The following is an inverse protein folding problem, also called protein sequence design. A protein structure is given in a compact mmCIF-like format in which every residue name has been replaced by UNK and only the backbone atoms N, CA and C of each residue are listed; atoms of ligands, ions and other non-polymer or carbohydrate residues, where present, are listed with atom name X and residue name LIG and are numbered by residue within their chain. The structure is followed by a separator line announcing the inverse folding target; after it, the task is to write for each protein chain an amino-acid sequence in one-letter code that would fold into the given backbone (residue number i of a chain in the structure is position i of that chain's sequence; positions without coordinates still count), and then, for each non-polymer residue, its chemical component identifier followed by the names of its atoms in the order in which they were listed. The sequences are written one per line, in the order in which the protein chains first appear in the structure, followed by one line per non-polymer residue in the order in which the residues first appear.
data_IF_550678538814
#
_entry.id   IF_550678538814
#
_cell.length_a   1.000
_cell.length_b   1.000
_cell.length_c   1.000
_cell.angle_alpha   90.00
_cell.angle_beta   90.00
_cell.angle_gamma   90.00
#
_symmetry.space_group_name_H-M   'P 1'
#
loop_
_entity.id
_entity.type
_entity.pdbx_description
1 polymer ?
#
# COMPACT_ATOMS: atom_id res chain seq x y z
N UNK A 1 7.92 70.48 -12.98
CA UNK A 1 9.31 70.00 -13.01
C UNK A 1 9.47 69.39 -11.92
N UNK A 2 10.22 68.53 -12.19
CA UNK A 2 10.82 67.24 -11.24
C UNK A 2 10.46 66.40 -10.62
N UNK A 3 10.09 64.73 -10.51
CA UNK A 3 10.94 63.85 -10.59
C UNK A 3 11.73 64.00 -8.75
N UNK A 4 11.79 62.75 -8.68
CA UNK A 4 12.88 62.14 -8.01
C UNK A 4 12.58 62.32 -6.03
N UNK A 5 12.40 60.76 -5.65
CA UNK A 5 12.80 59.50 -5.64
C UNK A 5 11.99 58.97 -4.51
N UNK A 6 12.04 57.27 -4.45
CA UNK A 6 11.37 56.47 -3.77
C UNK A 6 12.21 56.16 -2.62
N UNK A 7 12.08 55.34 -1.58
CA UNK A 7 12.51 53.65 -1.71
C UNK A 7 11.31 52.59 -1.25
N UNK A 8 11.26 51.56 -1.89
CA UNK A 8 11.04 49.98 -1.36
C UNK A 8 9.94 49.96 -0.14
N UNK A 9 8.96 49.18 -0.56
CA UNK A 9 8.32 48.35 0.23
C UNK A 9 8.19 47.07 -0.33
N UNK A 10 9.26 46.37 -0.02
CA UNK A 10 9.21 45.25 -0.59
C UNK A 10 8.09 43.92 -0.02
N UNK A 11 7.34 42.89 -1.09
CA UNK A 11 7.15 41.83 -0.64
C UNK A 11 7.48 41.07 0.45
N UNK A 12 6.15 41.57 1.14
CA UNK A 12 5.68 39.94 2.51
C UNK A 12 4.70 39.25 2.32
N UNK A 13 4.65 38.29 1.36
CA UNK A 13 3.41 37.21 0.98
C UNK A 13 3.95 36.70 2.40
N UNK A 14 2.75 36.82 3.89
CA UNK A 14 2.69 36.10 4.45
C UNK A 14 1.89 34.59 4.16
N UNK A 15 2.71 34.12 3.32
CA UNK A 15 2.83 32.25 2.88
C UNK A 15 2.10 31.89 4.66
N UNK A 16 1.29 31.49 4.92
CA UNK A 16 0.81 30.75 6.31
C UNK A 16 1.54 29.76 6.03
N UNK A 17 2.35 29.76 6.64
CA UNK A 17 3.70 28.85 7.24
C UNK A 17 2.91 26.93 7.73
N UNK A 18 2.82 25.97 7.33
CA UNK A 18 2.69 24.79 7.54
C UNK A 18 1.18 24.54 7.42
N UNK A 19 -0.22 24.75 6.46
CA UNK A 19 -1.32 24.29 6.52
C UNK A 19 -1.94 22.86 5.34
N UNK A 20 -0.43 22.93 5.05
CA UNK A 20 -0.32 21.72 3.87
C UNK A 20 0.50 20.74 4.07
N UNK A 21 1.18 20.48 5.92
CA UNK A 21 1.39 18.93 5.88
C UNK A 21 0.14 17.86 5.76
N UNK A 22 -0.47 17.57 4.52
CA UNK A 22 -1.58 17.11 4.50
C UNK A 22 -1.12 15.70 5.02
N UNK A 23 -0.51 14.88 6.09
CA UNK A 23 -0.55 13.92 6.77
C UNK A 23 -1.15 12.91 5.98
N UNK A 24 -1.10 12.10 4.77
CA UNK A 24 -1.89 11.76 4.33
C UNK A 24 -1.21 10.15 4.66
N UNK A 25 -1.67 9.27 5.99
CA UNK A 25 -1.67 8.38 6.47
C UNK A 25 -2.60 7.47 5.60
N UNK A 26 -2.36 6.18 4.81
CA UNK A 26 -3.17 5.09 4.31
C UNK A 26 -4.50 5.13 5.20
N UNK A 27 -5.42 5.43 5.28
CA UNK A 27 -6.66 5.47 6.28
C UNK A 27 -7.77 3.92 6.45
N UNK A 28 -7.96 3.30 7.25
CA UNK A 28 -8.61 2.20 7.27
C UNK A 28 -9.65 2.74 7.95
N UNK A 29 -10.75 2.23 7.74
CA UNK A 29 -11.74 2.56 8.32
C UNK A 29 -12.81 1.19 8.97
N UNK A 30 -13.60 1.21 9.84
CA UNK A 30 -14.93 0.55 10.36
C UNK A 30 -16.19 0.81 9.50
N UNK A 31 -17.00 0.51 9.47
CA UNK A 31 -17.84 1.20 8.75
C UNK A 31 -19.42 0.90 9.81
N UNK A 32 -19.92 1.60 10.32
CA UNK A 32 -21.04 1.17 11.55
C UNK A 32 -22.10 1.55 10.91
N UNK A 33 -22.82 2.15 10.07
CA UNK A 33 -24.02 2.90 9.45
C UNK A 33 -23.60 3.33 7.63
N UNK A 34 -24.87 3.42 7.48
CA UNK A 34 -25.21 4.15 6.44
C UNK A 34 -24.66 5.62 6.04
N UNK A 35 -24.88 6.55 7.37
CA UNK A 35 -24.94 7.75 7.10
C UNK A 35 -22.82 7.97 7.06
N UNK A 36 -22.11 6.99 8.15
CA UNK A 36 -20.81 7.12 7.58
C UNK A 36 -20.49 6.44 6.29
N UNK A 37 -20.85 5.63 5.73
CA UNK A 37 -20.63 5.06 4.57
C UNK A 37 -20.70 6.18 2.90
N UNK A 38 -21.77 6.74 3.45
CA UNK A 38 -21.94 7.81 2.38
C UNK A 38 -21.03 9.04 3.19
N UNK A 39 -20.64 9.52 3.93
CA UNK A 39 -19.97 10.42 3.95
C UNK A 39 -18.19 9.90 3.93
N UNK A 40 -17.83 8.79 4.33
CA UNK A 40 -16.64 8.31 4.07
C UNK A 40 -15.87 7.54 3.17
N UNK A 41 -17.45 7.16 2.12
CA UNK A 41 -16.62 5.73 0.83
C UNK A 41 -17.68 6.77 -0.16
N UNK A 42 -18.80 7.46 -0.45
CA UNK A 42 -19.28 7.68 -1.04
C UNK A 42 -19.12 9.28 -1.92
N UNK A 43 -19.10 10.05 -0.84
CA UNK A 43 -19.01 11.45 -0.97
C UNK A 43 -17.05 11.61 -0.52
N UNK A 44 -16.37 11.05 -0.64
CA UNK A 44 -14.95 10.25 -0.55
C UNK A 44 -14.36 10.91 -1.56
N UNK A 45 -12.93 12.32 -1.78
CA UNK A 45 -12.07 12.61 -2.56
C UNK A 45 -11.26 11.41 -3.28
N UNK A 46 -10.74 10.05 -2.24
CA UNK A 46 -9.90 9.53 -2.25
C UNK A 46 -10.78 8.10 -2.80
N UNK A 47 -10.04 8.02 -3.74
CA UNK A 47 -10.75 6.46 -4.41
C UNK A 47 -10.63 5.59 -2.98
N UNK A 48 -11.66 4.72 -3.20
CA UNK A 48 -11.92 3.68 -1.67
C UNK A 48 -12.08 2.37 -2.28
N UNK A 49 -11.79 1.32 -1.88
CA UNK A 49 -11.92 -0.19 -1.93
C UNK A 49 -12.36 -0.38 -0.03
N UNK A 50 -13.43 -1.29 -0.86
CA UNK A 50 -13.94 -1.78 -0.06
C UNK A 50 -14.18 -2.82 0.51
N UNK A 51 -14.28 -3.83 1.80
CA UNK A 51 -14.71 -5.12 2.15
C UNK A 51 -15.90 -5.09 3.16
N UNK A 52 -16.65 -6.05 2.09
CA UNK A 52 -18.05 -6.66 2.46
C UNK A 52 -17.40 -8.04 3.08
N UNK A 53 -17.50 -7.77 4.64
CA UNK A 53 -17.40 -9.34 5.55
C UNK A 53 -18.37 -9.62 6.80
N UNK A 54 -18.37 -10.73 7.07
CA UNK A 54 -19.26 -11.49 8.27
C UNK A 54 -17.81 -12.42 9.12
N UNK A 55 -18.71 -11.99 10.30
CA UNK A 55 -17.96 -12.72 11.49
C UNK A 55 -17.66 -14.36 11.59
N UNK A 56 -18.44 -14.80 10.89
CA UNK A 56 -18.74 -16.33 10.69
C UNK A 56 -18.30 -16.99 9.21
N UNK A 57 -17.68 -15.84 8.94
CA UNK A 57 -17.23 -16.24 7.53
C UNK A 57 -15.49 -16.99 7.67
N UNK A 58 -15.10 -17.58 7.72
CA UNK A 58 -13.60 -18.12 7.75
C UNK A 58 -12.89 -17.78 6.61
N UNK A 59 -13.05 -17.68 5.35
CA UNK A 59 -12.12 -17.19 4.33
C UNK A 59 -11.95 -15.39 5.01
N UNK A 60 -13.04 -14.97 4.90
CA UNK A 60 -13.13 -12.92 5.64
C UNK A 60 -11.89 -13.05 6.95
N UNK A 61 -12.02 -13.99 7.67
CA UNK A 61 -11.08 -13.92 8.87
C UNK A 61 -9.90 -14.25 8.49
N UNK A 62 -9.24 -15.01 7.33
CA UNK A 62 -8.22 -15.45 7.20
C UNK A 62 -7.54 -14.05 6.28
N UNK A 63 -8.38 -13.34 5.50
CA UNK A 63 -7.92 -12.32 4.73
C UNK A 63 -7.92 -10.65 5.32
N UNK A 64 -8.59 -10.85 6.46
CA UNK A 64 -8.12 -9.62 7.60
C UNK A 64 -7.71 -9.00 8.13
N UNK A 65 -6.48 -9.39 8.19
CA UNK A 65 -4.94 -9.14 7.96
C UNK A 65 -3.83 -8.51 7.34
N UNK A 66 -4.00 -9.54 6.04
CA UNK A 66 -3.80 -9.27 4.21
C UNK A 66 -3.67 -7.90 3.87
N UNK A 67 -5.28 -8.10 4.34
CA UNK A 67 -6.39 -6.88 3.82
C UNK A 67 -5.35 -5.54 4.50
N UNK A 68 -5.97 -5.23 5.72
CA UNK A 68 -5.20 -4.24 7.06
C UNK A 68 -4.05 -3.72 6.72
N UNK A 69 -2.78 -5.06 6.29
CA UNK A 69 -1.59 -4.95 5.91
C UNK A 69 -1.30 -4.25 4.42
N UNK A 70 -2.44 -4.10 3.82
CA UNK A 70 -2.07 -3.75 2.40
C UNK A 70 -2.76 -2.26 2.71
N UNK A 71 -3.36 -2.36 3.42
CA UNK A 71 -4.16 -0.89 4.14
C UNK A 71 -3.20 0.22 4.78
N UNK A 72 -1.98 -0.24 5.20
CA UNK A 72 -1.28 0.55 5.83
C UNK A 72 0.08 0.65 5.05
N UNK A 73 0.34 0.11 3.51
CA UNK A 73 1.28 0.11 2.96
C UNK A 73 1.65 1.45 2.37
N UNK A 74 2.46 2.49 2.48
CA UNK A 74 3.03 3.61 1.67
C UNK A 74 2.52 3.77 0.65
N UNK A 75 2.72 3.18 -0.72
CA UNK A 75 1.98 2.85 -2.05
C UNK A 75 0.34 3.13 -2.10
N UNK A 76 -0.25 3.12 -1.03
CA UNK A 76 -1.61 3.40 -1.06
C UNK A 76 -2.38 4.43 0.08
N UNK A 77 -1.51 4.93 -0.03
CA UNK A 77 -1.10 6.41 0.85
C UNK A 77 -2.80 7.38 0.85
N UNK A 78 -2.81 7.14 -0.79
CA UNK A 78 -3.92 8.10 -1.51
C UNK A 78 -5.25 7.42 -1.24
N UNK A 79 -5.14 5.89 -0.75
CA UNK A 79 -6.72 4.87 -1.24
C UNK A 79 -7.18 5.10 0.46
N UNK A 80 -8.19 4.93 0.66
CA UNK A 80 -9.11 4.84 1.46
C UNK A 80 -9.13 3.32 1.81
N UNK A 81 -9.07 2.24 3.04
CA UNK A 81 -9.66 1.01 2.94
C UNK A 81 -10.91 0.91 3.76
N UNK A 82 -12.06 0.45 3.20
CA UNK A 82 -13.32 0.39 4.73
C UNK A 82 -13.64 -0.74 4.52
N UNK A 83 -14.04 -1.50 5.71
CA UNK A 83 -14.64 -2.71 5.82
C UNK A 83 -15.62 -2.54 6.54
N UNK A 84 -17.25 -3.63 6.36
CA UNK A 84 -18.20 -3.50 6.20
C UNK A 84 -18.62 -4.74 6.78
N UNK A 85 -19.15 -4.88 7.74
CA UNK A 85 -20.21 -6.12 8.29
C UNK A 85 -21.27 -6.46 7.74
N UNK A 86 -21.63 -7.13 7.12
CA UNK A 86 -23.10 -7.48 6.43
C UNK A 86 -24.42 -7.71 7.32
N UNK A 87 -23.97 -7.99 8.60
CA UNK A 87 -24.62 -8.34 9.51
C UNK A 87 -25.10 -7.43 10.09
N UNK A 88 -24.11 -6.12 10.58
CA UNK A 88 -24.68 -4.83 11.26
C UNK A 88 -25.45 -4.54 10.12
N UNK A 89 -24.96 -4.08 8.69
CA UNK A 89 -25.38 -3.28 8.05
C UNK A 89 -25.57 -4.11 6.47
N UNK A 90 -27.03 -4.50 6.44
CA UNK A 90 -27.95 -5.47 6.00
C UNK A 90 -28.85 -4.24 4.72
N UNK A 91 -28.74 -3.21 5.00
CA UNK A 91 -29.33 -2.28 4.07
C UNK A 91 -28.41 -1.78 2.90
N UNK A 92 -26.55 -1.64 3.35
CA UNK A 92 -25.91 -1.30 2.17
C UNK A 92 -25.53 -2.54 1.84
N UNK A 93 -25.37 -3.73 2.31
CA UNK A 93 -25.72 -4.92 1.52
C UNK A 93 -26.77 -5.11 0.04
N UNK A 94 -27.62 -5.09 0.93
CA UNK A 94 -28.93 -4.88 -0.19
C UNK A 94 -28.38 -3.74 -1.35
N UNK A 95 -28.18 -2.12 -1.08
CA UNK A 95 -28.02 -1.34 -1.99
C UNK A 95 -27.01 -1.43 -2.98
N UNK A 96 -25.75 -2.19 -2.43
CA UNK A 96 -24.31 -2.31 -3.44
C UNK A 96 -24.70 -4.21 -4.02
N UNK A 97 -25.48 -4.79 -3.47
CA UNK A 97 -25.97 -6.00 -4.69
C UNK A 97 -24.85 -7.08 -4.24
N UNK A 98 -24.63 -6.97 -2.80
CA UNK A 98 -23.91 -7.94 -2.02
C UNK A 98 -24.45 -9.24 -2.37
N UNK A 99 -23.84 -10.39 -3.10
CA UNK A 99 -24.75 -11.47 -2.65
C UNK A 99 -23.64 -12.40 -1.87
N UNK A 100 -22.40 -11.96 -1.27
CA UNK A 100 -21.63 -13.36 -0.83
C UNK A 100 -20.48 -12.45 -0.13
N UNK A 101 -19.92 -12.76 0.59
CA UNK A 101 -18.41 -12.68 1.35
C UNK A 101 -17.58 -13.35 1.55
N UNK A 102 -15.80 -13.15 0.92
CA UNK A 102 -15.91 -11.74 1.13
C UNK A 102 -16.21 -10.81 -0.09
N UNK A 103 -16.82 -9.73 -0.41
CA UNK A 103 -16.61 -8.78 -1.60
C UNK A 103 -16.08 -7.84 -1.49
N UNK A 104 -14.76 -7.25 -2.62
CA UNK A 104 -14.46 -6.25 -2.91
C UNK A 104 -14.73 -4.99 -3.57
N UNK A 105 -15.29 -4.08 -3.39
CA UNK A 105 -16.05 -3.15 -3.72
C UNK A 105 -15.17 -1.93 -3.97
N UNK A 106 -14.89 -1.75 -5.34
CA UNK A 106 -13.85 -0.20 -5.89
C UNK A 106 -14.41 0.69 -6.14
N UNK A 107 -14.37 2.02 -5.65
CA UNK A 107 -15.14 3.15 -5.55
C UNK A 107 -14.60 3.93 -5.81
N UNK A 108 -14.75 5.04 -6.73
CA UNK A 108 -14.27 6.43 -6.81
C UNK A 108 -14.89 7.87 -7.46
N UNK A 109 -14.67 8.59 -6.95
CA UNK A 109 -15.77 9.89 -6.75
C UNK A 109 -17.42 9.64 -7.06
N UNK A 110 -17.28 8.89 -5.98
CA UNK A 110 -18.95 8.25 -5.58
C UNK A 110 -19.16 6.92 -6.44
N UNK A 111 -18.94 6.78 -7.43
CA UNK A 111 -19.33 5.74 -8.61
C UNK A 111 -18.45 3.97 -7.96
N UNK A 112 -19.31 3.50 -8.22
CA UNK A 112 -18.93 1.72 -8.46
C UNK A 112 -18.16 1.94 -9.82
N UNK A 113 -16.72 1.40 -9.54
CA UNK A 113 -16.03 1.45 -11.16
C UNK A 113 -16.12 -0.39 -10.69
N UNK A 114 -16.02 -1.19 -10.52
CA UNK A 114 -16.39 -2.94 -9.83
C UNK A 114 -16.36 -3.65 -8.38
N UNK A 115 -16.76 -4.74 -8.37
CA UNK A 115 -16.62 -5.60 -7.94
C UNK A 115 -15.83 -7.27 -7.80
N UNK A 116 -15.53 -7.33 -6.75
CA UNK A 116 -14.99 -8.65 -7.02
C UNK A 116 -15.71 -9.73 -5.95
N UNK A 117 -15.59 -10.81 -6.36
CA UNK A 117 -16.76 -11.71 -5.25
C UNK A 117 -15.74 -12.69 -4.81
N UNK A 118 -15.64 -13.07 -3.54
CA UNK A 118 -14.93 -14.01 -2.79
C UNK A 118 -12.99 -13.91 -2.95
N UNK A 119 -12.55 -14.78 -2.61
CA UNK A 119 -10.99 -15.12 -2.96
C UNK A 119 -10.69 -16.09 -3.90
N UNK A 120 -9.82 -15.39 -4.80
CA UNK A 120 -9.29 -17.03 -5.41
C UNK A 120 -8.52 -17.97 -5.16
N UNK A 121 -7.10 -17.52 -4.84
CA UNK A 121 -5.85 -17.90 -3.93
C UNK A 121 -5.67 -17.20 -2.32
N UNK A 122 -5.74 -17.56 -1.45
CA UNK A 122 -5.39 -17.49 -0.33
C UNK A 122 -4.33 -16.93 0.09
N UNK A 123 -3.11 -17.75 -0.18
CA UNK A 123 -2.14 -17.36 -0.27
C UNK A 123 -1.02 -16.30 -1.13
N UNK A 124 -2.23 -15.99 -2.17
CA UNK A 124 -1.54 -14.68 -3.03
C UNK A 124 -2.41 -13.88 -3.14
N UNK A 125 -3.48 -13.69 -2.01
CA UNK A 125 -4.32 -12.38 -1.52
C UNK A 125 -3.40 -11.51 -1.57
N UNK A 126 -2.91 -11.08 -1.10
CA UNK A 126 -2.32 -9.60 -0.78
C UNK A 126 -1.71 -9.11 -2.22
N UNK A 127 -0.70 -10.05 -2.51
CA UNK A 127 -0.44 -9.38 -3.89
C UNK A 127 -1.33 -8.86 -5.16
N UNK A 128 -2.38 -10.01 -5.21
CA UNK A 128 -3.37 -10.04 -5.97
C UNK A 128 -3.91 -8.23 -5.67
N UNK A 129 -4.37 -7.94 -4.79
CA UNK A 129 -5.15 -7.10 -3.98
C UNK A 129 -4.29 -5.78 -4.44
N UNK A 130 -2.75 -6.21 -3.92
CA UNK A 130 -1.68 -4.43 -4.33
C UNK A 130 -1.98 -4.28 -5.77
N UNK A 131 -1.77 -5.58 -7.24
CA UNK A 131 -1.92 -5.44 -8.07
C UNK A 131 -3.51 -4.99 -8.44
N UNK A 132 -4.35 -5.52 -7.90
CA UNK A 132 -5.68 -4.86 -8.63
C UNK A 132 -6.00 -3.91 -8.42
N UNK A 133 -5.86 -2.87 -6.76
CA UNK A 133 -5.64 -1.64 -6.40
C UNK A 133 -5.14 -0.82 -7.08
N UNK A 134 -3.75 -1.21 -7.67
CA UNK A 134 -3.31 -0.22 -8.44
C UNK A 134 -3.87 -0.02 -9.78
N UNK A 135 -3.73 -1.48 -10.95
CA UNK A 135 -4.68 -1.15 -12.22
C UNK A 135 -5.72 -0.31 -12.02
N UNK A 136 -6.84 -0.93 -11.05
CA UNK A 136 -8.22 -0.41 -10.87
C UNK A 136 -7.92 1.40 -10.40
N UNK A 137 -7.31 1.44 -10.20
CA UNK A 137 -7.57 3.17 -9.69
C UNK A 137 -6.51 4.15 -10.54
N UNK A 138 -5.79 3.05 -11.57
CA UNK A 138 -4.57 3.60 -12.23
C UNK A 138 -3.61 5.02 -11.46
N UNK A 139 -3.04 3.88 -10.35
CA UNK A 139 -2.28 4.71 -9.57
C UNK A 139 -0.76 5.07 -10.56
N UNK A 140 -0.44 5.76 -10.90
CA UNK A 140 0.72 5.78 -12.02
C UNK A 140 1.71 6.33 -11.20
N UNK A 141 2.74 5.97 -11.21
CA UNK A 141 4.19 6.20 -10.35
C UNK A 141 4.93 7.79 -10.28
N UNK A 142 3.64 8.49 -10.52
CA UNK A 142 3.90 10.40 -9.87
C UNK A 142 3.88 10.32 -8.59
N UNK A 143 3.18 8.96 -7.69
CA UNK A 143 2.89 9.22 -6.25
C UNK A 143 4.16 8.34 -5.86
N UNK A 144 4.73 7.08 -6.17
CA UNK A 144 6.05 6.66 -5.63
C UNK A 144 7.38 7.06 -5.47
N UNK A 145 7.66 8.08 -6.51
CA UNK A 145 9.41 8.86 -6.67
C UNK A 145 8.79 9.92 -5.12
N UNK A 146 8.04 10.30 -4.90
CA UNK A 146 7.90 11.24 -3.76
C UNK A 146 7.98 10.64 -2.57
N UNK A 147 7.73 8.89 -2.48
CA UNK A 147 8.57 8.73 -1.66
C UNK A 147 10.31 7.97 -0.98
N UNK A 148 11.33 8.36 -2.22
CA UNK A 148 12.30 7.96 -1.69
C UNK A 148 13.41 9.41 -1.66
N UNK A 149 12.57 10.62 -1.98
CA UNK A 149 13.63 12.22 -1.55
C UNK A 149 12.83 12.48 -0.23
N UNK A 150 11.63 11.94 0.61
CA UNK A 150 11.30 12.37 1.50
C UNK A 150 12.47 11.17 2.76
N UNK A 151 12.76 10.20 2.49
CA UNK A 151 13.44 9.49 3.41
C UNK A 151 15.16 9.99 3.31
N UNK A 152 15.62 10.63 2.37
CA UNK A 152 16.86 11.44 2.76
C UNK A 152 17.25 12.87 3.60
N UNK A 153 16.23 13.06 4.26
CA UNK A 153 16.27 14.51 4.59
C UNK A 153 16.12 15.03 6.19
N UNK A 154 16.13 13.22 7.13
CA UNK A 154 16.44 14.16 8.48
C UNK A 154 17.85 13.81 9.04
N UNK A 155 18.83 14.70 8.41
CA UNK A 155 19.74 14.80 9.47
C UNK A 155 19.15 16.29 10.21
N UNK A 156 19.11 15.84 11.24
CA UNK A 156 18.85 16.55 12.55
C UNK A 156 18.70 15.60 13.81
N UNK A 157 19.82 14.94 14.81
CA UNK A 157 19.54 14.76 15.79
C UNK A 157 19.79 15.52 16.88
N UNK A 158 18.84 15.69 18.23
CA UNK A 158 18.85 16.45 19.41
C UNK A 158 19.43 15.11 20.84
N UNK A 159 21.02 14.75 20.73
CA UNK A 159 21.53 14.89 21.78
C UNK A 159 20.76 13.70 22.65
N UNK A 160 20.87 12.50 23.11
CA UNK A 160 21.42 11.96 23.91
C UNK A 160 21.76 12.08 25.37
N UNK A 161 21.12 13.15 26.16
CA UNK A 161 22.03 13.30 27.84
C UNK A 161 20.64 13.55 28.38
N UNK A 162 20.47 12.76 29.67
CA UNK A 162 19.01 13.08 30.55
C UNK A 162 18.13 12.31 30.79
N UNK A 163 17.79 10.96 30.75
CA UNK A 163 16.73 10.34 31.22
C UNK A 163 17.35 9.16 31.64
N UNK A 164 18.42 8.96 32.52
CA UNK A 164 19.29 7.58 33.68
C UNK A 164 19.23 8.75 35.25
N UNK A 165 18.69 8.69 35.49
CA UNK A 165 19.29 9.10 37.39
C UNK A 165 17.67 9.22 37.70
N UNK A 166 16.68 9.02 37.86
CA UNK A 166 15.82 9.14 39.02
C UNK A 166 14.66 7.43 39.24
N UNK A 167 15.51 6.06 38.97
CA UNK A 167 14.45 5.24 39.39
C UNK A 167 15.83 4.04 40.40
N UNK A 168 16.60 4.58 41.15
CA UNK A 168 17.90 4.02 41.82
C UNK A 168 17.02 4.12 43.72
N UNK A 169 16.21 4.71 44.07
CA UNK A 169 16.29 4.86 45.26
C UNK A 169 14.73 4.39 45.49
N UNK A 170 14.41 3.23 45.62
CA UNK A 170 13.71 2.78 47.18
C UNK A 170 13.36 1.14 46.75
N UNK A 171 14.28 0.24 47.37
CA UNK A 171 14.19 -0.97 47.74
C UNK A 171 13.44 -1.38 48.72
N UNK A 172 12.31 -2.13 49.27
CA UNK A 172 12.04 -2.88 50.18
C UNK A 172 12.71 -4.06 50.43
N UNK A 173 13.02 -4.27 51.29
CA UNK A 173 13.86 -5.68 51.90
C UNK A 173 12.58 -6.38 52.30
N UNK A 174 12.12 -7.55 51.70
CA UNK A 174 12.25 -8.85 52.68
C UNK A 174 12.26 -10.04 51.54
N UNK A 175 12.46 -10.87 52.33
CA UNK A 175 12.98 -12.01 51.86
C UNK A 175 11.75 -13.14 52.50
N UNK A 176 11.32 -13.87 51.46
CA UNK A 176 10.71 -15.41 51.86
C UNK A 176 11.19 -16.15 51.45
N UNK A 177 11.80 -17.07 51.62
CA UNK A 177 12.69 -18.90 51.41
C UNK A 177 11.12 -19.64 51.16
N UNK A 178 12.01 -20.68 50.24
CA UNK A 178 11.08 -21.89 50.07
C UNK A 178 10.42 -22.01 48.96
N UNK A 179 10.90 -21.63 47.80
CA UNK A 179 10.38 -22.78 46.31
C UNK A 179 11.55 -22.94 45.35
N UNK A 180 12.57 -23.16 45.63
CA UNK A 180 13.40 -23.36 44.32
C UNK A 180 14.36 -25.16 44.51
N UNK A 181 13.43 -25.99 45.04
CA UNK A 181 14.52 -27.16 44.92
C UNK A 181 13.74 -28.37 44.62
N UNK A 182 14.33 -28.53 43.19
CA UNK A 182 13.79 -30.26 42.57
C UNK A 182 14.18 -29.92 41.12
N UNK A 183 15.75 -29.96 40.48
CA UNK A 183 15.85 -30.32 39.67
C UNK A 183 17.25 -31.92 39.48
N UNK A 184 16.05 -32.27 39.50
CA UNK A 184 16.72 -33.74 38.73
C UNK A 184 16.30 -34.81 38.41
N UNK A 185 16.54 -36.05 37.60
CA UNK A 185 15.88 -36.91 37.23
C UNK A 185 14.23 -36.72 36.07
N UNK A 186 14.72 -36.93 35.21
CA UNK A 186 14.60 -38.31 33.92
C UNK A 186 14.65 -38.00 32.43
N UNK A 187 15.65 -38.84 32.56
CA UNK A 187 15.94 -38.45 30.60
C UNK A 187 14.33 -39.71 29.63
N UNK A 188 14.11 -39.23 29.05
CA UNK A 188 14.54 -40.31 27.70
C UNK A 188 13.73 -39.67 26.77
N UNK A 189 14.53 -39.62 25.46
CA UNK A 189 14.54 -39.06 24.66
C UNK A 189 13.45 -40.06 23.50
N UNK A 190 12.55 -39.87 22.88
CA UNK A 190 12.19 -40.28 21.24
C UNK A 190 12.99 -39.70 20.33
N UNK A 191 13.73 -40.58 19.09
CA UNK A 191 14.03 -40.70 17.65
C UNK A 191 12.64 -40.51 16.73
N UNK A 192 12.42 -39.14 16.60
CA UNK A 192 11.72 -39.51 15.29
C UNK A 192 12.58 -38.23 14.32
N UNK A 193 13.45 -38.21 13.49
CA UNK A 193 14.11 -37.29 12.59
C UNK A 193 14.44 -38.21 11.64
N UNK A 194 13.74 -38.59 10.50
CA UNK A 194 14.12 -39.52 9.41
C UNK A 194 13.12 -39.39 8.46
N UNK A 195 11.96 -38.44 8.33
CA UNK A 195 11.05 -38.29 7.17
C UNK A 195 10.75 -36.97 6.60
N UNK A 196 11.77 -35.90 7.02
CA UNK A 196 11.28 -34.31 6.27
C UNK A 196 12.62 -34.04 5.10
N UNK A 197 13.41 -34.79 5.19
CA UNK A 197 14.56 -34.38 3.82
C UNK A 197 14.31 -34.88 2.45
N UNK A 198 13.06 -35.57 2.47
CA UNK A 198 12.97 -35.44 1.00
C UNK A 198 12.01 -34.48 0.56
N UNK A 199 11.12 -34.18 1.19
CA UNK A 199 10.66 -32.90 0.69
C UNK A 199 10.80 -30.97 0.46
N UNK A 200 11.93 -31.28 0.94
CA UNK A 200 12.93 -29.68 1.26
C UNK A 200 13.18 -29.76 -0.50
N UNK A 201 13.89 -31.10 -0.49
CA UNK A 201 14.67 -31.01 -2.20
C UNK A 201 13.64 -30.82 -3.34
N UNK A 202 12.09 -31.42 -3.64
CA UNK A 202 11.06 -31.66 -4.18
C UNK A 202 11.21 -30.02 -4.55
N UNK A 203 10.90 -28.99 -3.77
CA UNK A 203 10.25 -27.40 -3.36
C UNK A 203 11.27 -27.11 -4.28
N UNK A 204 12.67 -26.81 -4.17
CA UNK A 204 13.71 -26.54 -4.79
C UNK A 204 14.00 -26.70 -6.39
N UNK A 205 13.53 -27.52 -6.84
CA UNK A 205 13.30 -27.93 -8.04
C UNK A 205 12.46 -27.04 -8.63
N UNK A 206 11.40 -27.46 -8.30
CA UNK A 206 9.83 -26.48 -8.62
C UNK A 206 9.78 -24.58 -8.12
N UNK A 207 10.97 -24.82 -7.36
CA UNK A 207 11.19 -23.18 -7.62
C UNK A 207 12.42 -22.68 -8.57
N UNK A 208 13.02 -23.66 -8.94
CA UNK A 208 13.80 -23.29 -10.18
C UNK A 208 13.58 -23.14 -11.37
N UNK A 209 12.16 -24.31 -11.68
CA UNK A 209 11.60 -24.38 -13.63
C UNK A 209 10.44 -23.11 -13.01
N UNK A 210 9.90 -22.64 -11.97
CA UNK A 210 9.09 -21.46 -11.81
C UNK A 210 10.57 -20.12 -12.28
N UNK A 211 11.28 -20.32 -11.89
CA UNK A 211 12.48 -18.93 -11.94
C UNK A 211 12.59 -18.76 -13.63
N UNK A 212 12.58 -19.69 -14.43
CA UNK A 212 13.46 -20.24 -15.47
C UNK A 212 12.05 -19.37 -16.51
N UNK A 213 11.26 -20.02 -16.14
CA UNK A 213 9.53 -19.88 -17.18
C UNK A 213 9.57 -17.73 -16.62
N UNK A 214 9.67 -17.12 -15.38
CA UNK A 214 9.97 -16.03 -15.48
C UNK A 214 10.39 -15.12 -16.15
N UNK A 215 11.76 -15.78 -16.57
CA UNK A 215 12.69 -15.09 -17.56
C UNK A 215 12.25 -14.95 -19.19
N UNK A 216 12.23 -16.12 -19.46
CA UNK A 216 11.70 -16.29 -20.72
C UNK A 216 10.38 -14.97 -20.74
N UNK A 217 9.50 -14.73 -20.09
CA UNK A 217 8.19 -14.08 -20.37
C UNK A 217 8.73 -12.80 -20.30
N UNK A 218 10.14 -12.35 -19.10
CA UNK A 218 10.67 -10.56 -19.40
C UNK A 218 11.29 -10.95 -20.39
N UNK A 219 12.10 -11.81 -21.11
CA UNK A 219 12.27 -11.86 -22.49
C UNK A 219 11.38 -11.54 -23.69
N UNK A 220 10.57 -11.77 -23.95
CA UNK A 220 9.72 -11.78 -24.93
C UNK A 220 8.65 -10.84 -24.67
N UNK A 221 9.09 -9.64 -22.84
CA UNK A 221 8.01 -8.23 -22.89
C UNK A 221 9.47 -7.65 -23.51
N UNK A 222 9.97 -7.92 -22.94
CA UNK A 222 11.29 -6.92 -23.73
C UNK A 222 11.86 -6.87 -25.27
N UNK A 223 11.31 -8.10 -25.97
CA UNK A 223 11.35 -8.15 -27.34
C UNK A 223 9.91 -7.30 -27.79
N UNK A 224 8.66 -7.31 -27.63
CA UNK A 224 7.62 -6.91 -27.85
C UNK A 224 7.83 -5.01 -27.68
N UNK A 225 8.66 -4.75 -26.73
CA UNK A 225 8.66 -3.14 -26.27
C UNK A 225 9.54 -2.51 -27.32
N UNK A 226 10.48 -3.21 -27.49
CA UNK A 226 11.80 -2.84 -28.54
C UNK A 226 10.92 -2.62 -29.98
N UNK A 227 10.24 -3.72 -30.10
CA UNK A 227 9.15 -3.40 -31.60
C UNK A 227 8.49 -2.39 -31.53
N UNK A 228 7.61 -1.97 -30.51
CA UNK A 228 7.15 -0.65 -30.27
C UNK A 228 7.54 0.59 -30.16
N UNK A 229 8.61 0.37 -29.64
CA UNK A 229 9.86 1.51 -29.70
C UNK A 229 10.31 1.76 -31.01
N UNK A 230 10.40 0.99 -31.57
CA UNK A 230 11.09 1.23 -33.43
C UNK A 230 10.07 1.54 -34.00
N UNK A 231 9.15 1.10 -34.12
CA UNK A 231 7.72 2.13 -34.66
C UNK A 231 7.75 3.27 -34.42
N UNK A 232 7.45 3.40 -32.81
CA UNK A 232 7.22 5.02 -32.54
C UNK A 232 8.19 5.90 -33.22
N UNK A 233 9.83 5.47 -33.29
CA UNK A 233 10.86 6.00 -33.13
C UNK A 233 10.89 6.55 -34.91
N UNK A 234 10.28 5.83 -35.80
CA UNK A 234 10.21 5.59 -37.50
C UNK A 234 8.79 6.82 -37.69
N UNK A 235 7.76 6.49 -36.59
CA UNK A 235 6.63 7.31 -37.12
C UNK A 235 7.27 8.81 -36.42
N UNK A 236 7.73 9.23 -35.53
CA UNK A 236 8.34 10.23 -34.97
C UNK A 236 9.22 10.94 -35.86
N UNK A 237 10.24 9.93 -36.82
CA UNK A 237 10.86 10.62 -37.32
C UNK A 237 10.41 11.22 -38.84
N UNK A 238 9.50 10.24 -39.46
CA UNK A 238 8.48 10.61 -40.26
C UNK A 238 7.82 11.73 -40.33
N UNK A 239 7.31 12.23 -38.85
CA UNK A 239 6.46 13.28 -38.67
C UNK A 239 7.65 14.93 -38.87
N UNK A 240 8.97 14.64 -37.96
CA UNK A 240 9.87 15.93 -38.04
C UNK A 240 10.40 15.97 -39.57
N UNK A 241 10.76 15.24 -40.06
CA UNK A 241 11.00 15.02 -42.08
C UNK A 241 9.72 16.15 -42.35
N UNK A 242 8.68 15.88 -41.87
CA UNK A 242 7.80 16.21 -42.92
C UNK A 242 7.79 17.97 -41.96
N UNK A 243 7.46 17.95 -40.83
CA UNK A 243 7.72 19.39 -40.35
C UNK A 243 8.95 19.98 -41.29
N UNK A 244 10.24 19.78 -41.12
CA UNK A 244 11.16 19.97 -41.66
C UNK A 244 10.89 20.74 -43.22
N UNK A 245 9.91 19.81 -44.06
CA UNK A 245 9.43 20.58 -45.69
C UNK A 245 8.52 21.66 -45.01
N UNK A 246 7.85 21.64 -44.32
CA UNK A 246 7.07 22.36 -44.25
C UNK A 246 7.49 23.63 -43.76
N UNK A 247 8.32 23.87 -42.70
CA UNK A 247 9.23 24.93 -42.52
C UNK A 247 9.80 25.58 -43.33
N UNK A 248 10.26 24.86 -44.52
CA UNK A 248 11.43 25.11 -45.59
C UNK A 248 10.20 26.11 -46.42
N UNK A 249 8.67 25.82 -46.75
CA UNK A 249 7.78 25.98 -47.60
C UNK A 249 7.14 27.18 -46.89
N UNK A 250 7.34 27.20 -45.74
CA UNK A 250 6.38 28.94 -45.14
C UNK A 250 7.75 30.01 -44.62
N UNK A 251 9.15 29.30 -44.41
CA UNK A 251 10.10 30.00 -43.98
C UNK A 251 10.75 31.10 -45.10
N UNK A 252 9.83 31.28 -46.59
CA UNK A 252 10.80 32.07 -48.02
C UNK A 252 9.45 33.41 -48.07
#
# INVERSE_FOLDING_TARGET
MSKFLKPKSTILFILPPLFFLFQTKARFIEIQNEKQFNKDVMENKQPTLVQFSADWCGVCQTVKKPFESVAKDPDFKNVTFARVNIDKNMSLSKKHEITGVPTFLYINKGKKIKNEIGVKNIDQFQDSLRSTVRTTFNLTQVDVAQSMDDMMQSEEMPQAENMMQESQEQMPQEMDDDMYEMADETMSEPKEEQEEVGIIEQMQDTVKDVQETTEEANGFVNSIKNIIMGIINAITGSIKAIIEIIKGLFGR
#
